data_IF_140967590778
#
_entry.id   IF_140967590778
#
_cell.length_a   1.000
_cell.length_b   1.000
_cell.length_c   1.000
_cell.angle_alpha   90.00
_cell.angle_beta   90.00
_cell.angle_gamma   90.00
#
_symmetry.space_group_name_H-M   'P 1'
#
loop_
_entity.id
_entity.type
_entity.pdbx_description
1 polymer ?
#
# COMPACT_ATOMS: atom_id res chain seq x y z
N UNK A 1 11.06 -53.06 15.62
CA UNK A 1 10.94 -51.31 15.83
C UNK A 1 9.42 -51.06 15.90
N UNK A 2 8.88 -50.63 17.02
CA UNK A 2 7.76 -50.53 17.21
C UNK A 2 7.30 -49.46 16.71
N UNK A 3 5.94 -50.04 15.85
CA UNK A 3 5.13 -48.98 15.37
C UNK A 3 4.58 -47.84 16.47
N UNK A 4 4.52 -47.96 17.77
CA UNK A 4 4.00 -47.06 18.69
C UNK A 4 4.97 -45.56 18.46
N UNK A 5 6.53 -46.11 17.97
CA UNK A 5 7.07 -44.58 17.87
C UNK A 5 6.93 -44.56 16.84
N UNK A 6 6.35 -44.44 15.87
CA UNK A 6 6.44 -44.04 14.30
C UNK A 6 5.06 -43.02 14.48
N UNK A 7 4.22 -43.44 15.25
CA UNK A 7 2.75 -42.90 15.19
C UNK A 7 2.75 -41.68 16.22
N UNK A 8 3.66 -41.84 16.88
CA UNK A 8 4.01 -40.80 18.01
C UNK A 8 4.58 -39.59 17.59
N UNK A 9 5.44 -39.79 16.47
CA UNK A 9 6.36 -38.98 15.48
C UNK A 9 5.50 -38.17 14.65
N UNK A 10 4.13 -39.37 13.82
CA UNK A 10 3.67 -38.43 12.78
C UNK A 10 2.27 -37.66 13.55
N UNK A 11 2.16 -38.06 14.53
CA UNK A 11 0.98 -37.00 15.70
C UNK A 11 2.02 -35.73 15.62
N UNK A 12 3.02 -35.58 16.35
CA UNK A 12 3.82 -34.96 16.81
C UNK A 12 4.58 -33.91 15.47
N UNK A 13 4.19 -34.23 14.97
CA UNK A 13 4.58 -33.47 13.47
C UNK A 13 3.70 -32.92 12.72
N UNK A 14 2.35 -33.55 12.66
CA UNK A 14 1.16 -32.84 12.73
C UNK A 14 0.71 -31.56 13.24
N UNK A 15 0.69 -32.05 14.76
CA UNK A 15 0.57 -31.08 15.55
C UNK A 15 1.34 -28.95 15.11
N UNK A 16 2.79 -29.29 14.97
CA UNK A 16 3.82 -28.49 14.76
C UNK A 16 3.39 -28.23 13.39
N UNK A 17 2.87 -28.20 12.47
CA UNK A 17 2.94 -27.75 11.19
C UNK A 17 0.82 -27.41 11.35
N UNK A 18 0.46 -27.42 12.01
CA UNK A 18 -0.81 -26.84 12.36
C UNK A 18 -0.76 -25.31 13.29
N UNK A 19 0.16 -25.52 14.32
CA UNK A 19 0.90 -24.46 14.88
C UNK A 19 1.38 -23.13 14.18
N UNK A 20 2.44 -23.79 13.25
CA UNK A 20 2.98 -22.82 12.69
C UNK A 20 2.13 -22.31 11.36
N UNK A 21 0.68 -22.15 11.14
CA UNK A 21 -0.08 -22.35 10.03
C UNK A 21 -0.55 -20.38 10.11
N UNK A 22 -0.07 -20.18 11.51
CA UNK A 22 -1.04 -18.97 12.02
C UNK A 22 0.18 -17.92 11.70
N UNK A 23 0.96 -17.76 11.15
CA UNK A 23 2.07 -16.84 10.49
C UNK A 23 2.12 -16.61 8.91
N UNK A 24 0.90 -17.20 8.23
CA UNK A 24 0.40 -17.17 7.03
C UNK A 24 -0.65 -16.17 6.67
N UNK A 25 -1.46 -16.14 7.54
CA UNK A 25 -2.97 -15.17 7.52
C UNK A 25 -2.90 -13.70 7.43
N UNK A 26 -2.49 -12.88 6.39
CA UNK A 26 -2.70 -11.38 6.09
C UNK A 26 -1.64 -10.69 6.31
N UNK A 27 -0.91 -10.30 4.92
CA UNK A 27 -0.20 -8.88 4.62
C UNK A 27 0.53 -8.25 5.88
N UNK A 28 0.98 -8.70 6.41
CA UNK A 28 2.36 -7.71 6.90
C UNK A 28 3.15 -6.88 6.23
N UNK A 29 2.29 -5.85 5.57
CA UNK A 29 3.09 -4.69 4.63
C UNK A 29 2.59 -3.40 5.69
N UNK A 30 3.66 -3.26 6.35
CA UNK A 30 3.53 -1.80 7.40
C UNK A 30 3.28 -0.65 6.83
N UNK A 31 2.28 -0.04 5.87
CA UNK A 31 1.61 0.98 5.33
C UNK A 31 1.57 1.83 6.31
N UNK A 32 3.25 2.78 6.32
CA UNK A 32 2.67 4.10 6.91
C UNK A 32 1.95 5.34 6.20
N UNK A 33 1.38 6.57 6.57
CA UNK A 33 0.86 7.19 6.16
C UNK A 33 2.11 8.39 6.39
N UNK A 34 2.32 8.94 5.15
CA UNK A 34 3.46 9.77 5.08
C UNK A 34 2.67 11.67 5.18
N UNK A 35 2.54 12.01 5.83
CA UNK A 35 1.88 13.17 5.76
C UNK A 35 2.86 14.29 4.67
N UNK A 36 1.80 15.17 4.34
CA UNK A 36 2.69 16.33 3.28
C UNK A 36 3.49 15.98 2.59
N UNK A 37 3.45 14.76 1.87
CA UNK A 37 4.28 13.94 1.02
C UNK A 37 3.85 14.96 -0.16
N UNK A 38 3.48 15.66 -0.49
CA UNK A 38 3.10 16.30 -1.85
C UNK A 38 3.77 17.96 -2.05
N UNK A 39 4.55 18.39 -2.27
CA UNK A 39 5.20 19.64 -2.33
C UNK A 39 4.77 20.77 -3.46
N UNK A 40 4.45 21.25 -2.83
CA UNK A 40 3.33 22.16 -4.09
C UNK A 40 3.81 23.47 -3.45
N UNK A 41 3.83 24.55 -4.35
CA UNK A 41 4.13 26.10 -4.56
C UNK A 41 3.31 26.39 -3.24
N UNK A 42 3.92 27.43 -2.80
CA UNK A 42 3.31 28.34 -2.16
C UNK A 42 2.38 28.98 -2.05
N UNK A 43 1.26 28.72 -1.25
CA UNK A 43 -0.15 28.68 -1.44
C UNK A 43 -1.29 28.00 -1.63
N UNK A 44 -0.42 27.05 -2.60
CA UNK A 44 -1.29 26.13 -3.19
C UNK A 44 -1.54 24.66 -2.94
N UNK A 45 -2.95 24.60 -2.33
CA UNK A 45 -3.34 23.32 -1.79
C UNK A 45 -3.78 22.03 -3.09
N UNK A 46 -3.45 20.76 -2.57
CA UNK A 46 -4.45 19.81 -3.25
C UNK A 46 -5.78 20.00 -3.74
N UNK A 47 -6.72 20.02 -4.80
CA UNK A 47 -8.07 19.71 -4.26
C UNK A 47 -8.24 18.43 -4.71
N UNK A 48 -9.82 18.01 -5.11
CA UNK A 48 -10.01 16.74 -5.39
C UNK A 48 -9.19 15.91 -6.21
N UNK A 49 -8.74 15.03 -6.10
CA UNK A 49 -7.55 13.93 -7.37
C UNK A 49 -9.21 13.07 -8.03
N UNK A 50 -8.54 12.81 -9.10
CA UNK A 50 -9.29 12.22 -9.88
C UNK A 50 -8.46 11.25 -10.01
N UNK A 51 -7.16 11.18 -10.55
CA UNK A 51 -6.57 10.00 -10.61
C UNK A 51 -4.92 10.40 -10.53
N UNK A 52 -4.70 8.79 -10.21
CA UNK A 52 -3.25 8.78 -9.41
C UNK A 52 -2.45 7.96 -9.87
N UNK A 53 -1.26 7.72 -10.09
CA UNK A 53 -0.54 6.80 -10.76
C UNK A 53 1.24 7.19 -10.71
N UNK A 54 1.70 5.57 -10.33
CA UNK A 54 3.40 5.52 -10.49
C UNK A 54 4.02 5.96 -12.19
N UNK A 55 4.78 6.58 -11.80
CA UNK A 55 5.71 7.09 -12.91
C UNK A 55 6.37 5.85 -13.54
N UNK A 56 7.32 5.99 -14.51
CA UNK A 56 7.49 5.06 -15.20
C UNK A 56 9.31 4.77 -14.83
N UNK A 57 9.55 5.91 -13.88
CA UNK A 57 10.65 5.70 -12.95
C UNK A 57 10.64 4.91 -11.84
N UNK A 58 8.97 4.80 -11.45
CA UNK A 58 8.77 3.97 -10.07
C UNK A 58 9.39 4.41 -8.86
N UNK A 59 9.46 5.61 -8.93
CA UNK A 59 9.90 6.66 -7.83
C UNK A 59 8.78 7.70 -8.01
N UNK A 60 8.21 7.95 -9.03
CA UNK A 60 7.27 9.47 -8.94
C UNK A 60 6.00 9.38 -8.87
N UNK A 61 5.22 9.78 -8.60
CA UNK A 61 3.68 9.60 -8.63
C UNK A 61 3.07 10.90 -9.40
N UNK A 62 2.30 10.42 -10.62
CA UNK A 62 1.55 11.44 -11.42
C UNK A 62 0.09 11.77 -10.25
N UNK A 63 -0.32 12.91 -10.56
CA UNK A 63 -1.81 12.91 -10.04
C UNK A 63 -2.53 14.14 -11.30
N UNK A 64 -3.80 13.68 -11.15
CA UNK A 64 -4.63 14.43 -11.61
C UNK A 64 -5.69 15.39 -10.42
N UNK A 65 -4.92 16.48 -10.42
CA UNK A 65 -5.80 16.81 -9.52
C UNK A 65 -6.55 17.95 -10.06
N UNK A 66 -7.98 18.61 -9.59
CA UNK A 66 -8.87 19.48 -9.94
C UNK A 66 -8.63 20.66 -9.17
N UNK A 67 -7.66 21.46 -9.80
CA UNK A 67 -6.43 22.58 -9.52
C UNK A 67 -6.91 23.05 -8.06
N UNK A 68 -6.67 22.55 -7.19
CA UNK A 68 -6.76 23.00 -5.51
C UNK A 68 -8.18 22.53 -4.89
N UNK A 69 -9.19 22.22 -5.74
CA UNK A 69 -10.77 22.57 -5.66
C UNK A 69 -11.49 21.46 -6.19
N UNK A 70 -13.00 21.53 -6.07
CA UNK A 70 -14.03 20.19 -6.85
C UNK A 70 -13.27 20.36 -8.23
N UNK A 71 -13.44 21.33 -9.10
CA UNK A 71 -13.42 21.84 -10.36
C UNK A 71 -12.46 22.64 -10.72
N UNK A 72 -12.13 21.93 -12.31
CA UNK A 72 -10.94 23.90 -12.53
C UNK A 72 -11.46 24.54 -13.54
N UNK A 73 -12.69 24.65 -13.65
CA UNK A 73 -13.69 25.66 -14.48
C UNK A 73 -12.69 26.80 -14.00
N UNK A 74 -12.02 27.77 -14.85
CA UNK A 74 -11.95 28.83 -14.15
C UNK A 74 -11.11 29.41 -13.95
N UNK A 75 -9.65 28.34 -13.69
CA UNK A 75 -8.79 28.00 -13.24
C UNK A 75 -7.58 28.18 -13.83
N UNK A 76 -6.41 29.14 -13.52
CA UNK A 76 -5.33 28.63 -14.58
C UNK A 76 -4.63 27.91 -13.89
N UNK A 77 -4.40 27.18 -12.82
CA UNK A 77 -3.51 25.81 -12.17
C UNK A 77 -3.53 24.46 -13.51
N UNK A 78 -2.41 23.89 -12.98
CA UNK A 78 -2.21 23.06 -13.97
C UNK A 78 -2.26 21.83 -13.33
N UNK A 79 -3.57 20.71 -13.96
CA UNK A 79 -4.19 20.14 -12.93
C UNK A 79 -3.73 18.31 -13.26
N UNK A 80 -2.38 18.46 -13.70
CA UNK A 80 -1.82 17.55 -13.42
C UNK A 80 -0.23 18.00 -13.72
N UNK A 81 0.02 17.01 -12.42
CA UNK A 81 1.16 17.38 -11.50
C UNK A 81 2.03 15.73 -11.45
N UNK A 82 3.35 15.83 -11.31
CA UNK A 82 4.51 15.00 -10.96
C UNK A 82 5.46 15.44 -9.98
N UNK A 83 5.30 14.22 -8.90
CA UNK A 83 5.83 14.19 -7.74
C UNK A 83 7.32 13.61 -7.11
#
# INVERSE_FOLDING_TARGET
>A
MSYTRISRLTLALGAAVILLSEAIYSQHVDYQTIENWFKLPEGRKIGSTAGITVDRDGTSVWTFDRCGGQYCAGSNLTPIMKF
#
